data_IF_506977069917
#
_entry.id   IF_506977069917
#
_cell.length_a   1.000
_cell.length_b   1.000
_cell.length_c   1.000
_cell.angle_alpha   90.00
_cell.angle_beta   90.00
_cell.angle_gamma   90.00
#
_symmetry.space_group_name_H-M   'P 1'
#
loop_
_entity.id
_entity.type
_entity.pdbx_description
1 polymer ?
#
# COMPACT_ATOMS: atom_id res chain seq x y z
N UNK A 1 -43.62 5.47 -52.36
CA UNK A 1 -42.70 5.96 -51.49
C UNK A 1 -42.88 5.79 -50.38
N UNK A 2 -44.21 5.54 -49.64
CA UNK A 2 -44.23 5.30 -47.93
C UNK A 2 -43.51 4.37 -47.61
N UNK A 3 -44.16 3.20 -48.37
CA UNK A 3 -43.56 2.33 -48.08
C UNK A 3 -42.32 1.34 -47.76
N UNK A 4 -41.29 2.13 -48.48
CA UNK A 4 -39.70 2.26 -48.49
C UNK A 4 -39.57 2.91 -46.96
N UNK A 5 -39.86 3.97 -46.93
CA UNK A 5 -39.46 5.01 -46.08
C UNK A 5 -40.05 4.01 -44.46
N UNK A 6 -40.74 3.50 -44.36
CA UNK A 6 -41.70 2.89 -43.71
C UNK A 6 -40.80 1.63 -42.73
N UNK A 7 -40.60 0.84 -43.90
CA UNK A 7 -39.45 -0.27 -43.64
C UNK A 7 -38.67 0.01 -43.30
N UNK A 8 -37.69 1.07 -43.81
CA UNK A 8 -36.35 1.41 -43.00
C UNK A 8 -36.18 1.67 -41.59
N UNK A 9 -37.39 2.69 -41.25
CA UNK A 9 -37.12 3.20 -40.21
C UNK A 9 -38.11 2.41 -39.36
N UNK A 10 -38.01 0.87 -39.35
CA UNK A 10 -38.56 0.22 -38.67
C UNK A 10 -37.75 -0.96 -38.61
N UNK A 11 -36.80 -1.32 -39.64
CA UNK A 11 -35.36 -1.58 -39.39
C UNK A 11 -34.17 -1.10 -38.52
N UNK A 12 -34.06 0.65 -38.69
CA UNK A 12 -33.26 1.41 -37.50
C UNK A 12 -34.11 1.09 -36.21
N UNK A 13 -35.42 1.25 -35.89
CA UNK A 13 -36.12 0.87 -34.73
C UNK A 13 -35.16 -0.08 -34.01
N UNK A 14 -35.31 -1.02 -34.85
CA UNK A 14 -35.18 -3.04 -34.17
C UNK A 14 -33.89 -3.25 -34.35
N UNK A 15 -32.98 -2.26 -35.01
CA UNK A 15 -31.85 -2.25 -34.75
C UNK A 15 -30.81 -1.34 -33.20
N UNK A 16 -31.83 -0.22 -32.88
CA UNK A 16 -31.92 0.59 -31.42
C UNK A 16 -32.07 -0.15 -30.81
N UNK A 17 -33.36 -1.22 -30.65
CA UNK A 17 -33.62 -1.64 -29.62
C UNK A 17 -32.54 -2.61 -29.43
N UNK A 18 -32.23 -3.65 -29.73
CA UNK A 18 -31.22 -4.69 -29.66
C UNK A 18 -30.02 -3.78 -29.44
N UNK A 19 -29.57 -2.68 -29.76
CA UNK A 19 -28.36 -2.56 -29.13
C UNK A 19 -28.72 -1.97 -27.59
N UNK A 20 -29.48 -1.50 -27.32
CA UNK A 20 -29.78 -0.98 -26.58
C UNK A 20 -29.83 -2.11 -25.04
N UNK A 21 -30.83 -3.17 -25.35
CA UNK A 21 -30.87 -4.37 -24.99
C UNK A 21 -29.82 -5.13 -24.64
N UNK A 22 -28.28 -5.10 -25.47
CA UNK A 22 -26.94 -5.75 -25.41
C UNK A 22 -26.54 -4.95 -24.47
N UNK A 23 -26.51 -3.76 -24.63
CA UNK A 23 -26.09 -2.60 -23.36
C UNK A 23 -26.31 -2.55 -21.93
N UNK A 24 -27.98 -2.85 -22.01
CA UNK A 24 -28.53 -2.94 -20.52
C UNK A 24 -27.77 -4.49 -20.17
N UNK A 25 -28.01 -5.52 -20.56
CA UNK A 25 -28.05 -7.10 -20.59
C UNK A 25 -26.02 -6.60 -19.94
N UNK A 26 -25.23 -6.30 -20.75
CA UNK A 26 -23.67 -6.10 -20.33
C UNK A 26 -23.81 -5.59 -19.18
N UNK A 27 -24.53 -4.66 -18.81
CA UNK A 27 -24.43 -4.08 -17.45
C UNK A 27 -24.87 -4.73 -16.29
N UNK A 28 -25.78 -5.88 -16.56
CA UNK A 28 -25.85 -6.79 -15.76
C UNK A 28 -25.19 -7.47 -15.52
N UNK A 29 -24.21 -7.80 -16.20
CA UNK A 29 -23.54 -9.02 -15.90
C UNK A 29 -22.23 -8.28 -14.91
N UNK A 30 -21.85 -7.58 -15.01
CA UNK A 30 -21.01 -6.48 -14.41
C UNK A 30 -20.82 -6.69 -12.69
N UNK A 31 -19.69 -8.11 -12.79
CA UNK A 31 -19.70 -7.71 -10.43
C UNK A 31 -19.16 -6.57 -10.48
N UNK A 32 -19.45 -6.22 -9.41
CA UNK A 32 -18.91 -5.06 -8.18
C UNK A 32 -17.18 -5.58 -8.16
N UNK A 33 -16.11 -4.98 -8.43
CA UNK A 33 -14.81 -5.29 -7.88
C UNK A 33 -15.16 -4.68 -6.44
N UNK A 34 -15.45 -5.45 -5.90
CA UNK A 34 -15.32 -5.11 -3.98
C UNK A 34 -13.58 -5.85 -3.77
N UNK A 35 -12.95 -4.35 -3.22
CA UNK A 35 -11.38 -4.39 -3.26
C UNK A 35 -11.81 -4.95 -1.25
N UNK A 36 -11.37 -6.06 -1.46
CA UNK A 36 -11.59 -6.70 0.06
C UNK A 36 -10.22 -7.04 0.73
N UNK A 37 -10.80 -5.96 2.34
CA UNK A 37 -9.29 -5.63 3.22
C UNK A 37 -9.11 -7.18 4.01
N UNK A 38 -9.93 -7.95 3.57
CA UNK A 38 -9.82 -8.95 4.37
C UNK A 38 -9.66 -10.40 3.53
N UNK A 39 -9.41 -10.59 2.43
CA UNK A 39 -8.90 -11.44 1.57
C UNK A 39 -7.70 -10.91 0.88
N UNK A 40 -7.24 -12.16 0.53
CA UNK A 40 -5.52 -12.10 -0.22
C UNK A 40 -5.32 -12.27 -1.63
N UNK A 41 -6.20 -11.07 -2.03
CA UNK A 41 -6.31 -10.24 -3.48
C UNK A 41 -6.05 -9.71 -3.77
N UNK A 42 -4.81 -9.53 -5.07
CA UNK A 42 -4.42 -8.15 -5.39
C UNK A 42 -5.50 -7.58 -6.01
N UNK A 43 -5.52 -6.01 -4.97
CA UNK A 43 -6.50 -4.99 -5.92
C UNK A 43 -5.45 -4.09 -6.00
N UNK A 44 -4.76 -3.72 -5.61
CA UNK A 44 -3.69 -2.58 -6.08
C UNK A 44 -3.42 -2.43 -4.84
N UNK A 45 -2.33 -0.94 -4.83
CA UNK A 45 -1.03 -0.77 -3.74
C UNK A 45 -1.70 -0.70 -2.42
N UNK A 46 -1.86 -1.42 -1.41
CA UNK A 46 -2.21 -0.97 0.03
C UNK A 46 -2.00 0.27 0.05
N UNK A 47 -0.98 0.99 0.41
CA UNK A 47 -1.30 2.07 0.82
C UNK A 47 -1.59 3.46 0.32
N UNK A 48 -2.34 3.08 -0.95
CA UNK A 48 -3.01 3.87 -1.86
C UNK A 48 -4.48 3.52 -1.60
N UNK A 49 -4.80 2.50 -1.20
CA UNK A 49 -6.13 1.99 -1.49
C UNK A 49 -7.08 1.75 -0.23
N UNK A 50 -6.22 0.98 1.12
CA UNK A 50 -6.75 0.72 2.17
C UNK A 50 -6.34 1.60 3.26
N UNK A 51 -5.03 2.43 2.94
CA UNK A 51 -4.74 3.33 3.82
C UNK A 51 -5.02 5.07 3.45
N UNK A 52 -5.50 5.43 1.81
CA UNK A 52 -5.70 6.34 2.03
C UNK A 52 -4.33 7.36 1.44
N UNK A 53 -3.32 6.92 1.36
CA UNK A 53 -1.75 7.24 1.64
C UNK A 53 -0.88 6.56 0.36
N UNK A 54 -1.19 7.38 -0.84
CA UNK A 54 -0.10 7.16 -1.90
C UNK A 54 1.11 8.37 -1.65
N UNK A 55 1.03 9.08 -1.21
CA UNK A 55 2.42 9.75 -0.55
C UNK A 55 3.75 8.98 0.44
N UNK A 56 3.46 7.42 0.62
CA UNK A 56 4.21 6.98 0.92
C UNK A 56 5.23 5.96 -0.18
N UNK A 57 4.37 5.52 -1.27
CA UNK A 57 4.72 5.13 -2.14
C UNK A 57 4.65 5.32 -4.22
N UNK A 58 6.24 5.69 -4.23
CA UNK A 58 7.43 5.55 -3.63
C UNK A 58 7.96 6.42 -2.60
N UNK A 59 8.98 5.35 -1.88
CA UNK A 59 9.56 5.90 -1.00
C UNK A 59 10.30 6.90 -0.95
N UNK A 60 10.04 8.00 -0.34
CA UNK A 60 10.87 9.56 -1.05
C UNK A 60 12.05 9.67 -0.53
N UNK A 61 12.67 9.07 -0.40
CA UNK A 61 14.07 9.00 0.50
C UNK A 61 14.90 7.57 0.55
N UNK A 62 15.60 7.46 0.31
CA UNK A 62 16.09 5.81 0.15
C UNK A 62 16.63 6.15 1.83
N UNK A 63 16.79 3.99 2.10
CA UNK A 63 17.66 4.05 3.46
C UNK A 63 19.43 5.21 3.67
N UNK A 64 20.12 4.77 2.84
CA UNK A 64 21.05 5.21 2.70
C UNK A 64 21.21 6.66 2.41
N UNK A 65 20.18 7.59 2.02
CA UNK A 65 20.48 9.07 1.94
C UNK A 65 19.70 9.54 3.54
N UNK A 66 18.65 8.55 4.29
CA UNK A 66 18.23 9.11 5.49
C UNK A 66 19.51 8.89 6.04
N UNK A 67 20.07 7.56 6.63
CA UNK A 67 21.16 7.73 7.22
C UNK A 67 22.19 8.69 7.03
N UNK A 68 23.08 9.23 5.46
CA UNK A 68 23.38 10.00 5.47
C UNK A 68 23.25 11.52 6.13
N UNK A 69 22.07 11.89 6.48
CA UNK A 69 21.19 13.29 7.24
C UNK A 69 21.20 12.77 8.35
N UNK A 70 21.49 11.69 8.99
CA UNK A 70 20.98 11.30 10.50
C UNK A 70 19.62 11.55 10.99
N UNK A 71 18.80 10.89 9.89
CA UNK A 71 17.53 10.75 9.98
C UNK A 71 17.22 9.55 10.08
N UNK A 72 16.31 8.78 11.23
CA UNK A 72 16.05 7.85 11.78
C UNK A 72 14.48 7.49 10.46
N UNK A 73 15.14 6.17 10.58
CA UNK A 73 13.99 5.01 9.24
C UNK A 73 13.19 4.23 9.82
N UNK A 74 11.98 4.37 9.54
CA UNK A 74 10.84 3.04 9.74
C UNK A 74 10.73 2.44 7.96
N UNK A 75 11.11 1.40 8.05
CA UNK A 75 11.06 0.50 7.24
C UNK A 75 10.10 -0.27 7.44
N UNK A 76 8.79 -0.52 6.35
CA UNK A 76 7.83 -1.76 6.40
C UNK A 76 8.36 -2.51 4.87
N UNK A 77 8.27 -3.94 4.83
CA UNK A 77 8.16 -4.66 4.41
C UNK A 77 6.85 -4.90 4.08
N UNK A 78 6.01 -5.46 2.84
CA UNK A 78 5.11 -5.87 2.66
C UNK A 78 4.65 -5.72 0.80
N UNK A 79 3.91 -7.22 0.23
CA UNK A 79 3.02 -7.56 -0.43
C UNK A 79 1.58 -6.55 -0.35
N UNK A 80 1.08 -6.51 -1.72
CA UNK A 80 -0.01 -6.27 -2.08
C UNK A 80 -1.53 -6.81 -2.20
N UNK A 81 -0.43 -8.16 -2.02
CA UNK A 81 -2.02 -9.13 -1.72
C UNK A 81 -2.35 -10.10 -0.51
N UNK A 82 -1.56 -9.49 0.22
CA UNK A 82 -1.69 -9.54 1.66
C UNK A 82 -2.98 -8.99 2.42
N UNK A 83 -4.12 -9.67 3.12
CA UNK A 83 -4.87 -9.04 4.22
C UNK A 83 -4.54 -8.38 5.55
N UNK A 84 -3.30 -9.10 5.59
CA UNK A 84 -2.27 -8.45 6.86
C UNK A 84 -1.67 -7.39 6.63
N UNK A 85 -1.32 -7.57 5.56
CA UNK A 85 -0.40 -6.06 4.76
C UNK A 85 -1.68 -4.42 4.41
N UNK A 86 -2.94 -5.05 4.06
CA UNK A 86 -3.83 -4.17 3.40
C UNK A 86 -4.31 -3.26 5.35
N UNK A 87 -4.37 -4.27 6.05
CA UNK A 87 -4.87 -3.99 7.45
C UNK A 87 -4.03 -3.16 8.19
N UNK A 88 -2.81 -3.37 8.14
CA UNK A 88 -1.49 -2.84 8.67
C UNK A 88 -1.13 -1.20 7.88
N UNK A 89 -1.49 -1.33 6.72
CA UNK A 89 -0.71 0.38 5.72
C UNK A 89 -1.53 1.26 6.50
N UNK A 90 -2.79 0.65 6.99
CA UNK A 90 -3.67 2.12 7.84
C UNK A 90 -2.93 2.36 9.26
N UNK A 91 -1.98 1.08 10.09
CA UNK A 91 -1.19 1.50 11.18
C UNK A 91 0.05 2.64 10.69
N UNK A 92 0.60 2.04 9.69
CA UNK A 92 1.82 2.81 9.26
C UNK A 92 1.30 3.95 8.81
N UNK A 93 0.07 4.55 7.96
CA UNK A 93 0.17 5.35 7.46
C UNK A 93 -0.10 6.48 8.45
N UNK A 94 -1.25 6.41 10.21
CA UNK A 94 -1.15 6.91 10.72
C UNK A 94 0.25 7.14 11.52
N UNK A 95 0.99 6.65 11.39
CA UNK A 95 2.40 7.07 12.41
C UNK A 95 3.07 7.98 11.25
N UNK A 96 2.79 7.64 9.82
CA UNK A 96 3.82 8.84 9.02
C UNK A 96 2.99 10.26 8.83
N UNK A 97 2.10 9.91 9.24
CA UNK A 97 0.88 11.35 10.15
C UNK A 97 1.62 12.39 11.10
N UNK A 98 2.52 11.60 11.88
CA UNK A 98 2.88 12.29 13.20
C UNK A 98 4.40 12.63 12.94
N UNK A 99 4.95 11.31 12.40
CA UNK A 99 6.60 11.44 12.33
C UNK A 99 7.36 11.60 10.92
N UNK A 100 6.47 11.86 10.30
CA UNK A 100 6.90 11.39 8.54
C UNK A 100 7.67 12.99 8.03
N UNK A 101 7.91 13.73 9.21
CA UNK A 101 8.52 15.40 9.23
C UNK A 101 9.92 14.73 9.60
N UNK A 102 10.00 13.85 10.94
CA UNK A 102 10.93 13.97 11.96
C UNK A 102 11.72 12.31 11.66
N UNK A 103 10.80 11.45 11.28
CA UNK A 103 11.26 10.30 10.41
C UNK A 103 11.27 9.56 9.25
N UNK A 104 12.57 9.27 8.22
CA UNK A 104 12.04 8.71 7.12
C UNK A 104 10.82 7.15 6.86
N UNK A 105 9.87 7.52 6.19
CA UNK A 105 9.20 5.95 6.29
C UNK A 105 9.42 5.54 4.39
N UNK A 106 9.91 4.39 4.73
CA UNK A 106 10.62 3.36 3.38
C UNK A 106 9.60 2.06 3.54
N UNK A 107 8.34 2.11 3.03
CA UNK A 107 7.68 1.05 2.31
C UNK A 107 8.31 0.47 1.22
N UNK A 108 9.12 -1.18 1.36
CA UNK A 108 9.35 -2.05 0.77
C UNK A 108 8.30 -3.36 -0.44
N UNK A 109 8.09 -3.11 -1.18
CA UNK A 109 7.42 -4.44 -1.61
C UNK A 109 8.37 -5.13 -1.63
N UNK A 110 7.96 -6.93 -1.51
CA UNK A 110 9.19 -7.54 -1.27
C UNK A 110 9.41 -8.18 -2.48
N UNK A 111 8.65 -7.87 -3.47
CA UNK A 111 8.11 -8.75 -5.25
C UNK A 111 9.68 -7.78 -5.75
N UNK A 112 9.94 -6.39 -4.97
CA UNK A 112 11.47 -5.61 -5.84
C UNK A 112 12.45 -5.95 -5.14
N UNK A 113 12.80 -7.25 -4.09
CA UNK A 113 14.14 -7.79 -3.74
C UNK A 113 14.18 -8.98 -4.53
N UNK A 114 15.35 -8.62 -4.67
CA UNK A 114 16.30 -9.78 -5.37
C UNK A 114 16.28 -11.02 -4.78
N UNK A 115 15.97 -12.21 -5.06
CA UNK A 115 16.00 -13.58 -4.32
C UNK A 115 18.01 -13.38 -4.35
N UNK A 116 17.99 -14.19 -3.09
CA UNK A 116 19.21 -13.84 -2.56
C UNK A 116 20.37 -13.06 -2.77
N UNK A 117 19.64 -11.85 -3.23
CA UNK A 117 20.47 -10.25 -2.83
C UNK A 117 20.94 -10.42 -1.87
N UNK A 118 22.61 -9.98 -2.56
CA UNK A 118 23.71 -9.64 -1.14
C UNK A 118 23.08 -7.80 -0.77
N UNK A 119 23.20 -7.25 -0.25
CA UNK A 119 22.74 -6.27 0.16
C UNK A 119 23.32 -5.66 1.45
N UNK A 120 23.85 -4.12 1.38
CA UNK A 120 24.55 -3.38 2.52
C UNK A 120 23.37 -3.27 3.57
N UNK A 121 24.36 -2.87 4.63
CA UNK A 121 23.37 -2.41 5.67
C UNK A 121 22.51 -1.19 5.33
N UNK A 122 23.16 -0.38 4.10
CA UNK A 122 22.11 0.92 4.19
C UNK A 122 21.39 0.67 2.64
N UNK A 123 20.72 -0.46 2.82
CA UNK A 123 19.62 -0.96 1.89
C UNK A 123 18.57 -1.82 2.67
N UNK A 124 17.51 -1.20 2.46
CA UNK A 124 16.39 -2.10 3.00
C UNK A 124 16.08 -3.60 3.24
N UNK A 125 16.96 -4.20 1.93
CA UNK A 125 16.89 -5.66 1.91
C UNK A 125 17.91 -6.38 2.85
N UNK A 126 18.75 -5.60 3.36
CA UNK A 126 19.36 -6.28 4.00
C UNK A 126 18.74 -6.73 5.22
N UNK A 127 17.46 -6.25 5.91
CA UNK A 127 17.19 -6.22 6.88
C UNK A 127 15.95 -7.66 6.84
N UNK A 128 15.35 -7.68 5.52
CA UNK A 128 14.29 -8.84 5.30
C UNK A 128 14.48 -9.85 5.37
N UNK A 129 13.80 -10.32 6.49
CA UNK A 129 13.09 -11.62 7.32
C UNK A 129 12.70 -12.69 6.71
N UNK A 130 12.37 -12.62 5.22
CA UNK A 130 11.32 -13.46 4.83
C UNK A 130 9.86 -13.95 4.54
N UNK A 131 9.49 -12.61 5.36
CA UNK A 131 7.94 -12.97 6.20
C UNK A 131 7.11 -11.35 6.19
N UNK A 132 6.71 -11.09 5.51
CA UNK A 132 5.39 -9.81 5.70
C UNK A 132 4.15 -10.01 6.41
N UNK A 133 3.74 -8.68 6.82
CA UNK A 133 4.54 -7.43 7.35
C UNK A 133 5.37 -7.48 7.92
N UNK A 134 6.72 -7.13 7.65
CA UNK A 134 7.81 -6.98 8.69
C UNK A 134 7.77 -5.15 9.17
N UNK A 135 8.42 -5.37 9.87
CA UNK A 135 8.66 -3.25 10.64
C UNK A 135 10.16 -3.44 11.05
N UNK A 136 10.64 -2.40 10.69
CA UNK A 136 12.26 -2.70 10.83
C UNK A 136 12.09 -0.68 11.34
N UNK A 137 13.17 -0.35 12.65
CA UNK A 137 12.98 0.77 12.85
C UNK A 137 14.66 1.17 13.21
N UNK A 138 15.07 2.05 12.38
CA UNK A 138 16.67 2.02 12.48
C UNK A 138 16.78 4.14 12.70
N UNK A 139 17.64 3.73 13.82
CA UNK A 139 17.96 5.32 14.74
C UNK A 139 19.04 6.19 13.50
N UNK A 140 19.11 7.62 14.21
CA UNK A 140 20.14 8.37 13.31
C UNK A 140 21.35 7.95 13.09
N UNK A 141 21.76 6.53 14.06
CA UNK A 141 23.22 6.34 13.74
C UNK A 141 23.73 4.97 13.18
N UNK A 142 22.53 4.82 12.44
CA UNK A 142 22.05 3.01 11.59
C UNK A 142 22.11 1.90 12.48
N UNK A 143 21.43 2.19 14.24
CA UNK A 143 21.20 0.74 14.64
C UNK A 143 19.70 0.72 15.02
N UNK A 144 19.28 -0.46 14.89
CA UNK A 144 18.27 -1.54 15.00
C UNK A 144 17.59 -1.11 15.92
N UNK A 145 16.37 -0.60 16.17
CA UNK A 145 15.44 -0.57 17.26
C UNK A 145 14.46 -0.91 17.52
N UNK A 146 13.80 -1.53 16.35
CA UNK A 146 12.78 -2.70 15.99
C UNK A 146 13.48 -3.44 15.08
N UNK A 147 12.64 -5.28 15.12
CA UNK A 147 12.59 -5.54 13.92
C UNK A 147 11.78 -6.92 14.20
N UNK A 148 10.34 -7.08 13.98
CA UNK A 148 9.28 -7.83 14.44
C UNK A 148 8.20 -7.84 13.11
N UNK A 149 8.11 -9.11 12.48
CA UNK A 149 7.98 -9.72 11.84
C UNK A 149 6.07 -9.61 12.28
N UNK A 150 5.16 -9.25 11.43
CA UNK A 150 3.18 -9.15 11.62
C UNK A 150 3.07 -7.95 11.83
N UNK A 151 1.84 -7.79 12.34
CA UNK A 151 0.46 -6.73 12.40
C UNK A 151 1.51 -6.29 13.93
N UNK A 152 1.97 -5.05 13.47
CA UNK A 152 2.22 -4.15 15.46
C UNK A 152 1.06 -3.33 15.54
N UNK A 153 1.05 -3.09 16.81
CA UNK A 153 -0.27 -1.76 17.20
C UNK A 153 0.75 -0.42 17.23
N UNK A 154 -0.08 0.05 16.87
CA UNK A 154 0.30 2.13 16.60
C UNK A 154 0.93 2.12 18.02
N UNK A 155 0.51 1.39 18.88
CA UNK A 155 1.30 2.07 20.28
C UNK A 155 2.94 1.45 20.40
N UNK A 156 2.72 0.16 20.07
CA UNK A 156 4.15 -0.05 20.04
C UNK A 156 5.00 0.32 19.07
N UNK A 157 5.03 0.70 18.05
CA UNK A 157 5.65 1.55 17.14
C UNK A 157 6.31 2.43 18.03
N UNK A 158 4.61 3.54 18.13
CA UNK A 158 4.79 5.05 18.93
C UNK A 158 5.91 4.72 19.82
N UNK A 159 5.69 3.97 21.09
CA UNK A 159 6.91 3.98 22.19
C UNK A 159 7.96 3.68 22.05
N UNK A 160 8.41 2.84 20.50
CA UNK A 160 9.49 2.92 19.87
C UNK A 160 10.46 4.16 19.15
N UNK A 161 9.42 4.69 18.84
CA UNK A 161 9.79 5.95 17.72
C UNK A 161 10.01 7.12 18.76
N UNK A 162 9.18 7.38 20.04
CA UNK A 162 9.06 7.77 21.12
C UNK A 162 11.04 7.71 21.82
N UNK A 163 11.15 6.57 22.40
CA UNK A 163 12.58 6.34 22.46
C UNK A 163 13.81 6.85 21.33
N UNK A 164 13.40 6.37 19.93
CA UNK A 164 14.30 7.15 18.74
C UNK A 164 14.47 8.47 19.63
N UNK A 165 13.73 9.20 19.51
CA UNK A 165 13.45 10.96 19.63
C UNK A 165 13.25 11.31 21.03
N UNK A 166 13.67 10.61 21.69
CA UNK A 166 14.23 11.17 23.54
C UNK A 166 12.93 11.92 24.02
N UNK A 167 11.58 11.16 23.43
CA UNK A 167 10.23 11.98 23.91
C UNK A 167 9.83 11.60 25.18
N UNK A 168 8.84 12.20 25.87
CA UNK A 168 8.29 11.69 26.91
C UNK A 168 7.72 10.22 26.43
N UNK A 169 7.44 9.11 27.54
CA UNK A 169 6.70 8.38 27.57
C UNK A 169 5.04 8.75 26.91
N UNK A 170 4.59 7.66 26.96
CA UNK A 170 3.03 8.17 26.29
C UNK A 170 2.45 8.18 28.09
N UNK A 171 1.40 9.24 28.22
CA UNK A 171 0.68 8.89 29.05
C UNK A 171 -0.33 7.99 29.09
N UNK A 172 -0.78 7.11 29.88
CA UNK A 172 -1.61 5.99 29.63
C UNK A 172 -2.87 6.82 30.06
#
# INVERSE_FOLDING_TARGET
>A
MSRILSNCLKSVWRSLVLAVSIFVFSCLLTYPALAGIDDDKYDGNVFVLYAGNGSLVPARISLADSLKVKKPALIVFYVDDSSDCKKYSTVISQLQAYYGKAASFIPVTVDSLELNGKYPNTDPGYYYKGAVPQTVIVDKDGKVRLDEIGQLSFEKIDDTLRQVFDLLPRKE
#
